data_IF_501306215692
#
_entry.id   IF_501306215692
#
_cell.length_a   1.000
_cell.length_b   1.000
_cell.length_c   1.000
_cell.angle_alpha   90.00
_cell.angle_beta   90.00
_cell.angle_gamma   90.00
#
_symmetry.space_group_name_H-M   'P 1'
#
loop_
_entity.id
_entity.type
_entity.pdbx_description
1 polymer ?
#
# COMPACT_ATOMS: atom_id res chain seq x y z
N UNK A 1 46.40 30.66 -36.06
CA UNK A 1 45.68 29.47 -36.90
C UNK A 1 44.56 29.84 -35.08
N UNK A 2 43.29 30.17 -35.26
CA UNK A 2 42.40 29.91 -34.18
C UNK A 2 41.70 28.75 -33.73
N UNK A 3 41.92 27.86 -33.05
CA UNK A 3 41.49 26.85 -32.65
C UNK A 3 39.66 27.07 -31.75
N UNK A 4 38.95 26.50 -32.05
CA UNK A 4 37.73 26.32 -31.91
C UNK A 4 37.20 26.35 -30.67
N UNK A 5 36.81 27.08 -29.52
CA UNK A 5 36.25 26.78 -28.10
C UNK A 5 34.66 26.27 -28.05
N UNK A 6 35.06 24.52 -28.51
CA UNK A 6 33.76 23.90 -28.21
C UNK A 6 32.61 24.34 -26.91
N UNK A 7 31.71 25.62 -27.18
CA UNK A 7 30.34 25.59 -26.48
C UNK A 7 29.67 24.08 -26.18
N UNK A 8 30.03 23.48 -25.31
CA UNK A 8 28.68 22.36 -24.37
C UNK A 8 27.91 23.15 -24.40
N UNK A 9 26.94 23.34 -25.19
CA UNK A 9 25.51 23.99 -24.76
C UNK A 9 24.70 22.03 -23.48
N UNK A 10 25.00 23.00 -22.49
CA UNK A 10 23.92 22.03 -21.57
C UNK A 10 22.95 22.19 -21.28
N UNK A 11 21.77 21.60 -22.05
CA UNK A 11 20.72 21.45 -22.01
C UNK A 11 19.75 20.77 -20.68
N UNK A 12 18.99 21.90 -19.89
CA UNK A 12 18.47 20.97 -18.90
C UNK A 12 17.23 19.92 -19.05
N UNK A 13 17.59 18.41 -18.79
CA UNK A 13 17.11 17.71 -18.56
C UNK A 13 15.82 17.78 -18.21
N UNK A 14 14.80 17.96 -18.54
CA UNK A 14 13.17 18.50 -18.00
C UNK A 14 12.92 17.03 -17.52
N UNK A 15 12.95 17.12 -16.69
CA UNK A 15 11.72 16.32 -15.69
C UNK A 15 10.67 16.49 -16.23
N UNK A 16 10.31 15.69 -17.14
CA UNK A 16 9.07 15.26 -17.85
C UNK A 16 7.72 14.50 -17.13
N UNK A 17 7.65 15.73 -15.62
CA UNK A 17 6.84 14.60 -14.48
C UNK A 17 5.46 14.31 -14.76
N UNK A 18 5.59 12.96 -15.11
CA UNK A 18 4.02 12.25 -15.31
C UNK A 18 3.17 12.59 -13.99
N UNK A 19 2.26 13.32 -14.45
CA UNK A 19 1.09 13.25 -13.44
C UNK A 19 0.30 11.98 -13.35
N UNK A 20 0.48 12.03 -11.67
CA UNK A 20 -0.36 10.63 -11.35
C UNK A 20 -1.46 10.12 -12.01
N UNK A 21 -1.99 9.48 -12.29
CA UNK A 21 -3.75 9.01 -12.97
C UNK A 21 -4.08 8.08 -11.55
N UNK A 22 -4.74 9.17 -11.19
CA UNK A 22 -5.17 8.82 -10.01
C UNK A 22 -7.00 7.84 -10.19
N UNK A 23 -7.45 8.00 -11.39
CA UNK A 23 -8.58 7.01 -11.80
C UNK A 23 -8.00 5.63 -12.04
N UNK A 24 -7.04 5.42 -12.30
CA UNK A 24 -6.28 4.30 -12.78
C UNK A 24 -5.99 3.24 -11.42
N UNK A 25 -4.87 4.45 -10.56
CA UNK A 25 -4.85 4.32 -9.20
C UNK A 25 -6.23 3.65 -8.25
N UNK A 26 -7.22 4.22 -8.38
CA UNK A 26 -8.62 3.89 -7.71
C UNK A 26 -9.04 2.55 -8.20
N UNK A 27 -9.03 2.82 -9.58
CA UNK A 27 -9.81 0.99 -10.30
C UNK A 27 -8.44 -0.14 -9.56
N UNK A 28 -7.04 0.14 -9.28
CA UNK A 28 -6.23 -0.73 -8.22
C UNK A 28 -6.96 -0.91 -6.90
N UNK A 29 -6.95 0.46 -6.14
CA UNK A 29 -7.46 -0.02 -5.13
C UNK A 29 -8.90 -0.37 -4.59
N UNK A 30 -9.53 -0.49 -5.92
CA UNK A 30 -10.98 -1.29 -5.79
C UNK A 30 -10.52 -3.02 -5.99
N UNK A 31 -9.94 -3.22 -6.76
CA UNK A 31 -9.44 -4.78 -7.51
C UNK A 31 -9.17 -5.32 -6.22
N UNK A 32 -7.99 -4.34 -5.43
CA UNK A 32 -7.51 -4.81 -3.93
C UNK A 32 -8.54 -5.14 -2.90
N UNK A 33 -9.20 -4.49 -2.69
CA UNK A 33 -9.90 -4.62 -1.76
C UNK A 33 -11.18 -5.65 -1.95
N UNK A 34 -11.52 -5.76 -3.27
CA UNK A 34 -12.29 -6.87 -3.63
C UNK A 34 -11.68 -8.25 -3.35
N UNK A 35 -10.84 -8.39 -3.59
CA UNK A 35 -9.71 -9.33 -3.58
C UNK A 35 -9.41 -9.66 -1.66
N UNK A 36 -8.82 -8.73 -1.13
CA UNK A 36 -8.84 -8.66 0.48
C UNK A 36 -10.06 -9.11 0.90
N UNK A 37 -10.91 -8.41 0.66
CA UNK A 37 -12.33 -9.20 1.18
C UNK A 37 -12.98 -10.28 0.84
N UNK A 38 -12.85 -11.38 -0.18
CA UNK A 38 -12.97 -12.36 -0.36
C UNK A 38 -11.98 -13.57 0.38
N UNK A 39 -11.12 -13.24 1.15
CA UNK A 39 -10.41 -13.91 1.61
C UNK A 39 -10.22 -13.50 3.38
N UNK A 40 -10.90 -12.71 3.89
CA UNK A 40 -10.49 -12.17 5.50
C UNK A 40 -11.38 -12.85 6.43
N UNK A 41 -12.16 -14.00 5.58
CA UNK A 41 -12.92 -14.78 6.63
C UNK A 41 -14.20 -13.84 7.33
N UNK A 42 -14.49 -12.76 6.48
CA UNK A 42 -14.97 -11.67 7.64
C UNK A 42 -14.54 -10.85 8.58
N UNK A 43 -13.35 -11.05 8.97
CA UNK A 43 -12.43 -10.21 9.26
C UNK A 43 -12.73 -8.79 9.29
N UNK A 44 -12.57 -7.77 9.98
CA UNK A 44 -12.08 -5.87 9.36
C UNK A 44 -10.57 -6.44 9.78
N UNK A 45 -10.12 -6.68 10.55
CA UNK A 45 -8.23 -6.21 10.76
C UNK A 45 -7.83 -7.15 10.09
N UNK A 46 -8.31 -8.34 9.58
CA UNK A 46 -7.59 -9.16 8.73
C UNK A 46 -7.92 -8.75 6.81
N UNK A 47 -9.20 -8.06 6.89
CA UNK A 47 -9.05 -7.24 5.36
C UNK A 47 -8.15 -5.85 5.66
N UNK A 48 -8.10 -5.46 6.19
CA UNK A 48 -7.20 -4.18 6.31
C UNK A 48 -5.81 -4.77 5.97
N UNK A 49 -5.41 -5.65 7.07
CA UNK A 49 -3.82 -6.65 6.66
C UNK A 49 -3.85 -6.88 4.98
N UNK A 50 -4.80 -7.78 4.72
CA UNK A 50 -4.68 -7.90 3.34
C UNK A 50 -4.44 -6.82 2.32
N UNK A 51 -4.97 -5.96 2.11
CA UNK A 51 -5.23 -4.43 1.83
C UNK A 51 -4.10 -3.83 2.05
N UNK A 52 -3.79 -3.66 2.95
CA UNK A 52 -2.60 -2.49 3.34
C UNK A 52 -1.73 -3.05 2.96
N UNK A 53 -1.22 -4.93 3.37
CA UNK A 53 -0.16 -5.13 2.63
C UNK A 53 0.08 -5.74 1.00
N UNK A 54 -0.82 -5.67 0.37
CA UNK A 54 -1.02 -5.39 -0.98
C UNK A 54 -0.82 -3.98 -2.01
N UNK A 55 -1.53 -2.78 -0.77
CA UNK A 55 -1.41 -1.62 -1.49
C UNK A 55 0.22 -1.41 -1.62
N UNK A 56 0.69 -1.65 -0.32
CA UNK A 56 2.24 -0.96 -0.13
C UNK A 56 3.50 -1.68 -1.74
N UNK A 57 2.84 -2.92 -2.09
CA UNK A 57 3.86 -3.70 -3.12
C UNK A 57 3.23 -2.62 -4.20
N UNK A 58 2.21 -2.24 -4.37
CA UNK A 58 1.64 -1.76 -5.84
C UNK A 58 2.72 -0.02 -5.95
N UNK A 59 2.78 0.22 -4.48
CA UNK A 59 2.92 1.49 -4.14
C UNK A 59 4.51 1.50 -4.25
N UNK A 60 5.72 0.45 -3.46
CA UNK A 60 6.75 0.66 -4.31
C UNK A 60 7.28 0.43 -5.48
N UNK A 61 6.10 0.12 -6.77
CA UNK A 61 6.62 0.25 -8.02
C UNK A 61 6.05 1.37 -8.62
N UNK A 62 5.68 2.41 -7.64
CA UNK A 62 5.18 3.72 -8.30
C UNK A 62 6.54 4.91 -7.94
N UNK A 63 6.74 5.64 -8.87
CA UNK A 63 7.86 7.20 -8.59
C UNK A 63 7.58 7.73 -6.91
N UNK A 64 8.69 7.93 -6.24
CA UNK A 64 8.58 8.38 -5.50
C UNK A 64 7.93 9.59 -4.84
N UNK A 65 7.72 10.56 -5.77
CA UNK A 65 6.82 11.76 -5.84
C UNK A 65 5.41 11.33 -5.62
N UNK A 66 5.15 10.54 -5.85
CA UNK A 66 3.44 9.77 -6.20
C UNK A 66 2.94 9.18 -5.24
N UNK A 67 4.18 7.85 -4.25
CA UNK A 67 3.60 7.49 -3.37
C UNK A 67 2.78 7.81 -2.04
N UNK A 68 3.10 9.21 -1.70
CA UNK A 68 1.90 9.64 -0.38
C UNK A 68 0.79 10.35 -1.31
N UNK A 69 0.78 10.42 -2.91
CA UNK A 69 -0.70 10.62 -3.21
C UNK A 69 -1.36 9.31 -3.02
N UNK A 70 -0.56 8.12 -3.69
CA UNK A 70 -1.02 6.99 -4.19
C UNK A 70 -1.83 6.22 -2.44
N UNK A 71 -1.08 6.61 -1.35
CA UNK A 71 -1.44 5.88 0.07
C UNK A 71 -2.53 7.13 0.37
N UNK A 72 -2.68 7.93 0.39
CA UNK A 72 -3.73 8.83 0.30
C UNK A 72 -5.33 8.81 -0.44
N UNK A 73 -5.07 7.94 -1.30
CA UNK A 73 -6.35 8.03 -2.08
C UNK A 73 -6.83 6.31 -1.25
N UNK A 74 -5.98 5.71 -0.87
CA UNK A 74 -6.23 4.27 -0.62
C UNK A 74 -6.80 4.02 0.83
N UNK A 75 -6.15 5.46 1.85
CA UNK A 75 -7.20 5.64 2.67
C UNK A 75 -9.04 5.52 2.80
N UNK A 76 -9.56 5.74 1.33
CA UNK A 76 -10.67 5.47 1.30
C UNK A 76 -11.78 4.23 1.65
N UNK A 77 -10.52 2.94 1.64
CA UNK A 77 -10.66 1.66 1.60
C UNK A 77 -10.04 1.26 2.91
N UNK A 78 -9.63 2.22 3.67
CA UNK A 78 -9.06 1.92 5.34
C UNK A 78 -7.43 1.40 5.40
N UNK A 79 -6.79 1.84 4.35
CA UNK A 79 -5.46 1.77 4.32
C UNK A 79 -4.95 1.87 5.33
N UNK A 80 -3.72 1.20 6.65
CA UNK A 80 -3.51 1.13 7.09
C UNK A 80 -1.67 0.91 7.03
N UNK A 81 -1.15 1.83 7.97
CA UNK A 81 0.44 1.52 7.84
C UNK A 81 1.00 0.05 8.66
N UNK A 82 2.32 -0.10 8.18
CA UNK A 82 2.85 -1.08 8.75
C UNK A 82 2.73 -0.75 10.32
N UNK A 83 2.84 0.45 10.88
CA UNK A 83 2.60 0.44 12.64
C UNK A 83 1.38 0.33 13.01
N UNK A 84 0.76 1.19 12.66
CA UNK A 84 -0.96 1.22 12.70
C UNK A 84 -1.23 -0.27 13.30
N UNK A 85 -0.99 -1.27 11.99
CA UNK A 85 -1.48 -2.32 11.97
C UNK A 85 -0.32 -3.62 13.04
N UNK A 86 0.97 -3.27 13.33
CA UNK A 86 1.44 -3.94 14.15
C UNK A 86 0.80 -3.50 15.63
N UNK A 87 0.36 -2.63 15.72
CA UNK A 87 -0.66 -1.60 16.91
C UNK A 87 -1.48 -2.69 17.48
N UNK A 88 -2.24 -3.02 15.93
CA UNK A 88 -3.56 -3.85 15.91
C UNK A 88 -3.20 -5.50 16.17
N UNK A 89 -1.92 -6.01 15.89
CA UNK A 89 -1.59 -7.19 15.90
C UNK A 89 -1.19 -7.30 17.47
N UNK A 90 -0.61 -6.32 18.23
CA UNK A 90 0.07 -6.81 19.48
C UNK A 90 -1.26 -6.58 20.48
N UNK A 91 -2.21 -5.55 20.08
CA UNK A 91 -3.74 -5.47 21.18
C UNK A 91 -4.01 -6.49 20.87
N UNK A 92 -4.55 -7.62 19.60
CA UNK A 92 -4.99 -8.86 19.44
C UNK A 92 -4.30 -9.87 20.36
N UNK A 93 -3.06 -10.08 20.28
CA UNK A 93 -2.48 -10.73 20.98
C UNK A 93 -2.46 -10.60 22.60
N UNK A 94 -2.61 -9.51 22.89
CA UNK A 94 -2.92 -9.43 24.35
C UNK A 94 -4.39 -9.74 24.73
N UNK A 95 -5.27 -9.99 24.15
CA UNK A 95 -6.57 -9.80 23.96
C UNK A 95 -7.34 -11.10 23.94
N UNK A 96 -6.70 -12.06 23.13
CA UNK A 96 -6.84 -13.00 22.92
C UNK A 96 -7.49 -13.62 21.70
N UNK A 97 -7.08 -12.77 20.51
CA UNK A 97 -7.57 -12.67 18.73
C UNK A 97 -5.68 -12.99 18.27
N UNK A 98 -6.17 -14.00 17.09
CA UNK A 98 -5.27 -14.42 16.40
C UNK A 98 -4.73 -12.71 15.62
N UNK A 99 -3.92 -12.83 15.06
CA UNK A 99 -3.21 -11.78 13.97
C UNK A 99 -4.28 -11.51 12.88
N UNK A 100 -5.42 -12.65 12.45
CA UNK A 100 -6.69 -12.13 11.85
C UNK A 100 -7.56 -11.80 12.44
N UNK A 101 -7.28 -11.07 13.74
CA UNK A 101 -8.71 -10.73 14.29
C UNK A 101 -9.79 -11.39 14.68
N UNK A 102 -9.26 -12.51 15.10
CA UNK A 102 -10.64 -13.38 15.15
C UNK A 102 -10.25 -14.11 16.53
N UNK A 103 -11.05 -14.44 17.20
CA UNK A 103 -10.96 -15.20 18.41
C UNK A 103 -10.18 -15.92 18.56
N UNK A 104 -8.64 -16.50 19.46
CA UNK A 104 -8.02 -18.18 19.04
C UNK A 104 -9.05 -19.29 19.28
N UNK A 105 -8.81 -19.97 18.72
CA UNK A 105 -9.85 -21.42 18.34
C UNK A 105 -11.20 -21.22 18.00
N UNK A 106 -11.37 -19.91 17.07
CA UNK A 106 -12.21 -19.81 16.28
C UNK A 106 -12.05 -19.22 14.79
N UNK A 107 -11.02 -19.26 14.39
CA UNK A 107 -10.66 -18.75 12.84
C UNK A 107 -10.38 -19.96 12.26
N UNK A 108 -11.09 -19.72 10.89
CA UNK A 108 -11.14 -20.77 10.46
C UNK A 108 -9.87 -21.04 9.44
N UNK A 109 -8.99 -20.47 9.73
CA UNK A 109 -7.50 -20.52 9.13
C UNK A 109 -6.92 -21.22 10.44
N UNK A 110 -7.47 -22.08 11.29
CA UNK A 110 -6.89 -22.58 12.95
C UNK A 110 -5.99 -22.39 13.49
N UNK A 111 -6.21 -21.20 13.74
CA UNK A 111 -5.15 -20.45 14.94
C UNK A 111 -5.97 -20.21 16.44
N UNK A 112 -4.68 -20.82 16.94
CA UNK A 112 -4.87 -21.10 18.65
C UNK A 112 -5.36 -22.29 19.03
N UNK A 113 -4.54 -23.77 18.36
CA UNK A 113 -3.68 -24.89 19.14
C UNK A 113 -2.91 -24.26 20.27
#
# INVERSE_FOLDING_TARGET
>A
MPAITSSTSSQPISDTGISFDETAWRVVCEKVAVQASNGCGLSHDYYVERFSSEIERHVDRLPESQRTQALQIAQDWDYATPAERQETDDWNAENGYCTHGIELGCCPAGCGS
#
